data_IF_048141702764
#
_entry.id   IF_048141702764
#
_cell.length_a   1.000
_cell.length_b   1.000
_cell.length_c   1.000
_cell.angle_alpha   90.00
_cell.angle_beta   90.00
_cell.angle_gamma   90.00
#
_symmetry.space_group_name_H-M   'P 1'
#
loop_
_entity.id
_entity.type
_entity.pdbx_description
1 polymer ?
#
# COMPACT_ATOMS: atom_id res chain seq x y z
N UNK A 1 -0.78 -10.03 -13.95
CA UNK A 1 0.29 -10.24 -12.74
C UNK A 1 1.56 -9.76 -13.39
N UNK A 2 1.99 -10.61 -13.98
CA UNK A 2 3.62 -10.33 -14.87
C UNK A 2 4.06 -8.63 -14.85
N UNK A 3 3.02 -8.13 -15.76
CA UNK A 3 3.59 -6.55 -15.53
C UNK A 3 3.65 -6.01 -14.63
N UNK A 4 2.86 -5.82 -13.50
CA UNK A 4 2.83 -5.54 -12.24
C UNK A 4 3.89 -6.10 -11.27
N UNK A 5 4.78 -7.24 -11.45
CA UNK A 5 5.53 -7.65 -10.95
C UNK A 5 6.84 -6.71 -11.58
N UNK A 6 6.97 -6.81 -12.78
CA UNK A 6 7.82 -6.03 -13.81
C UNK A 6 8.35 -4.63 -12.75
N UNK A 7 6.83 -4.26 -12.97
CA UNK A 7 6.72 -3.00 -12.05
C UNK A 7 7.54 -2.74 -11.09
N UNK A 8 7.25 -3.52 -10.13
CA UNK A 8 7.45 -3.38 -8.54
C UNK A 8 9.07 -3.96 -8.56
N UNK A 9 9.65 -4.79 -9.71
CA UNK A 9 10.97 -5.30 -9.87
C UNK A 9 12.01 -3.43 -9.79
N UNK A 10 11.27 -2.37 -10.52
CA UNK A 10 12.20 -1.57 -10.72
C UNK A 10 12.15 -0.55 -10.03
N UNK A 11 11.19 -1.04 -8.39
CA UNK A 11 11.62 -0.11 -7.51
C UNK A 11 12.00 -1.05 -6.24
N UNK A 12 12.17 -1.96 -6.45
CA UNK A 12 13.05 -3.15 -5.33
C UNK A 12 11.66 -3.69 -3.82
N UNK A 13 10.51 -3.56 -5.41
CA UNK A 13 9.74 -3.78 -3.88
C UNK A 13 8.21 -4.93 -4.56
N UNK A 14 8.76 -6.30 -4.84
CA UNK A 14 8.15 -7.26 -5.31
C UNK A 14 7.27 -7.83 -4.54
N UNK A 15 7.81 -7.61 -3.33
CA UNK A 15 6.91 -8.59 -2.14
C UNK A 15 5.49 -7.83 -1.92
N UNK A 16 5.41 -6.20 -2.11
CA UNK A 16 4.50 -5.98 -2.43
C UNK A 16 3.20 -6.43 -3.01
N UNK A 17 3.64 -7.16 -3.84
CA UNK A 17 1.89 -7.54 -4.35
C UNK A 17 1.67 -9.17 -3.59
N UNK A 18 2.87 -9.43 -2.72
CA UNK A 18 2.16 -10.75 -2.17
C UNK A 18 1.13 -10.02 -0.86
N UNK A 19 1.99 -8.57 -0.42
CA UNK A 19 1.06 -8.41 0.77
C UNK A 19 0.21 -7.44 0.62
N UNK A 20 -0.23 -6.75 -0.69
CA UNK A 20 -1.02 -6.01 -1.36
C UNK A 20 -2.29 -6.56 -1.43
N UNK A 21 -2.34 -8.14 -2.21
CA UNK A 21 -3.74 -9.09 -2.18
C UNK A 21 -3.98 -9.71 -1.59
N UNK A 22 -2.92 -10.25 -0.23
CA UNK A 22 -3.16 -11.21 0.94
C UNK A 22 -3.31 -10.38 1.83
N UNK A 23 -2.50 -9.60 2.36
CA UNK A 23 -2.61 -8.89 3.42
C UNK A 23 -3.11 -7.67 3.80
N UNK A 24 -3.24 -6.17 3.06
CA UNK A 24 -3.31 -5.55 2.79
C UNK A 24 -4.95 -5.40 2.55
N UNK A 25 -5.50 -6.21 1.38
CA UNK A 25 -7.15 -5.87 1.02
C UNK A 25 -8.01 -6.63 2.41
N UNK A 26 -7.28 -7.73 2.77
CA UNK A 26 -7.87 -8.52 4.02
C UNK A 26 -8.01 -7.72 5.40
N UNK A 27 -6.91 -6.86 5.56
CA UNK A 27 -6.77 -6.74 7.30
C UNK A 27 -6.94 -4.78 6.81
N UNK A 28 -7.13 -4.34 5.64
CA UNK A 28 -7.09 -2.90 5.59
C UNK A 28 -7.74 -2.39 6.69
N UNK A 29 -7.62 -0.91 7.05
CA UNK A 29 -8.29 -0.27 8.33
C UNK A 29 -8.52 -1.35 9.62
N UNK A 30 -7.32 -2.13 9.85
CA UNK A 30 -7.12 -3.01 11.20
C UNK A 30 -5.80 -2.48 12.09
N UNK A 31 -5.91 -2.84 13.05
CA UNK A 31 -4.33 -2.94 13.50
C UNK A 31 -3.42 -4.20 13.08
N UNK A 32 -4.24 -4.75 12.49
CA UNK A 32 -3.08 -5.82 11.77
C UNK A 32 -2.58 -5.67 10.16
N UNK A 33 -3.12 -4.17 9.58
CA UNK A 33 -2.30 -4.12 8.52
C UNK A 33 -1.31 -2.96 8.76
N UNK A 34 -0.45 -2.80 8.28
CA UNK A 34 0.99 -2.39 7.89
C UNK A 34 0.80 -0.89 7.69
N UNK A 35 0.21 -1.42 6.45
CA UNK A 35 -0.50 -0.26 5.38
C UNK A 35 -1.50 0.84 5.92
N UNK A 36 -2.05 0.32 7.18
CA UNK A 36 -3.01 1.64 7.72
C UNK A 36 -2.45 2.42 8.55
N UNK A 37 -2.53 3.35 8.60
CA UNK A 37 -1.60 4.99 9.05
C UNK A 37 -2.82 4.97 10.38
N UNK A 38 -2.34 5.39 11.37
CA UNK A 38 -2.80 5.39 12.74
C UNK A 38 -3.57 6.98 12.56
N UNK A 39 -4.60 7.24 12.94
CA UNK A 39 -4.85 8.78 13.65
C UNK A 39 -3.85 9.52 14.56
N UNK A 40 -3.52 10.94 14.15
CA UNK A 40 -2.40 11.61 14.56
C UNK A 40 -0.63 10.70 13.57
N UNK A 41 -0.31 9.88 13.24
CA UNK A 41 0.61 9.40 12.85
C UNK A 41 1.16 10.17 11.70
N UNK A 42 2.24 11.07 12.39
CA UNK A 42 3.06 11.26 10.29
C UNK A 42 3.64 10.19 9.85
N UNK A 43 3.89 10.72 8.47
CA UNK A 43 4.28 10.20 7.43
C UNK A 43 5.28 9.16 7.46
N UNK A 44 6.66 9.90 8.13
CA UNK A 44 7.92 9.63 8.68
C UNK A 44 7.87 8.58 9.54
N UNK A 45 6.83 8.45 11.00
CA UNK A 45 6.53 7.65 11.45
C UNK A 45 6.16 6.33 11.19
N UNK A 46 5.06 6.56 9.76
CA UNK A 46 4.61 5.60 8.77
C UNK A 46 5.36 4.78 8.08
N UNK A 47 6.20 5.28 7.34
CA UNK A 47 7.55 4.85 6.58
C UNK A 47 7.74 4.01 6.65
N UNK A 48 8.82 3.72 8.34
CA UNK A 48 9.51 2.28 9.00
C UNK A 48 8.46 1.08 9.24
N UNK A 49 7.04 1.57 9.55
CA UNK A 49 5.93 0.77 9.91
C UNK A 49 5.56 -0.03 9.30
N UNK A 50 5.41 0.59 7.86
CA UNK A 50 4.86 -0.05 6.69
C UNK A 50 5.65 -0.76 6.09
N UNK A 51 6.88 -0.12 5.81
CA UNK A 51 8.38 -0.97 5.08
C UNK A 51 8.45 -2.24 5.95
N UNK A 52 8.55 -2.07 7.03
CA UNK A 52 9.38 -3.34 7.78
C UNK A 52 7.79 -4.42 8.18
N UNK A 53 6.72 -3.44 8.61
CA UNK A 53 5.54 -4.45 8.74
C UNK A 53 5.01 -5.08 7.40
N UNK A 54 5.24 -4.65 6.04
CA UNK A 54 4.48 -4.96 4.60
C UNK A 54 5.53 -6.54 4.39
N UNK A 55 6.96 -6.16 4.49
CA UNK A 55 8.09 -6.92 4.40
C UNK A 55 7.83 -8.37 5.51
N UNK A 56 7.87 -8.39 6.02
CA UNK A 56 7.31 -9.31 7.54
C UNK A 56 6.30 -10.47 7.27
N UNK A 57 4.87 -9.61 6.62
CA UNK A 57 4.00 -9.75 6.69
C UNK A 57 3.68 -10.73 5.30
N UNK A 58 4.29 -9.94 4.03
CA UNK A 58 4.62 -10.77 2.74
C UNK A 58 4.87 -12.53 3.30
N UNK A 59 6.42 -12.16 3.58
CA UNK A 59 7.61 -13.77 3.95
C UNK A 59 6.25 -14.77 4.84
N UNK A 60 5.49 -14.15 6.16
CA UNK A 60 4.66 -14.71 6.65
C UNK A 60 3.59 -15.57 5.94
N UNK A 61 2.51 -14.86 5.20
CA UNK A 61 1.65 -15.20 3.82
C UNK A 61 2.01 -16.33 2.81
N UNK A 62 3.55 -16.25 2.36
CA UNK A 62 3.96 -17.07 1.81
C UNK A 62 4.80 -18.29 2.49
N UNK A 63 5.04 -18.16 3.76
CA UNK A 63 5.09 -19.49 4.65
C UNK A 63 3.83 -20.45 4.86
N UNK A 64 2.66 -19.72 5.30
CA UNK A 64 1.66 -20.11 5.59
C UNK A 64 1.11 -20.79 4.20
N UNK A 65 1.33 -20.02 3.10
CA UNK A 65 0.75 -20.67 1.91
C UNK A 65 1.56 -22.16 1.38
N UNK A 66 2.58 -22.25 1.72
CA UNK A 66 3.62 -23.75 1.79
C UNK A 66 3.25 -24.79 2.53
N UNK A 67 3.14 -24.28 4.12
CA UNK A 67 2.78 -25.25 4.87
C UNK A 67 1.57 -25.70 4.74
N UNK A 68 0.03 -25.16 3.95
CA UNK A 68 -0.99 -25.54 3.87
C UNK A 68 -0.49 -26.78 2.49
N UNK A 69 -0.01 -26.62 1.92
CA UNK A 69 0.89 -27.30 0.68
C UNK A 69 1.44 -28.52 1.00
N UNK A 70 1.92 -28.41 2.09
CA UNK A 70 3.44 -29.74 3.06
C UNK A 70 4.53 -29.17 2.28
N UNK A 71 4.72 -27.88 1.68
CA UNK A 71 6.41 -27.53 1.17
C UNK A 71 6.79 -26.83 1.97
N UNK A 72 8.01 -27.16 1.99
CA UNK A 72 9.13 -26.56 2.78
C UNK A 72 9.34 -25.03 2.65
N UNK A 73 9.55 -24.30 3.20
CA UNK A 73 9.53 -22.82 3.37
C UNK A 73 10.70 -22.24 2.45
N UNK A 74 11.21 -22.97 2.45
CA UNK A 74 13.12 -22.88 2.01
C UNK A 74 13.09 -23.60 0.57
N UNK A 75 12.25 -23.01 -0.35
CA UNK A 75 12.14 -23.80 -2.06
C UNK A 75 11.74 -22.98 -3.01
N UNK A 76 11.96 -23.66 -3.91
CA UNK A 76 12.18 -22.46 -5.30
C UNK A 76 10.50 -22.13 -5.28
N UNK A 77 9.48 -23.33 -4.59
CA UNK A 77 8.19 -22.33 -4.50
C UNK A 77 8.02 -21.51 -4.24
N UNK A 78 9.21 -21.20 -2.88
CA UNK A 78 8.57 -19.74 -2.07
C UNK A 78 8.73 -18.45 -3.15
N UNK A 79 7.82 -17.80 -3.22
CA UNK A 79 7.40 -16.72 -4.23
C UNK A 79 8.37 -15.18 -3.29
N UNK A 80 8.58 -15.13 -2.42
CA UNK A 80 9.20 -14.07 -1.39
C UNK A 80 10.82 -14.86 -1.39
N UNK A 81 10.73 -15.79 -1.64
CA UNK A 81 12.46 -16.14 -1.89
C UNK A 81 12.69 -15.82 -3.34
N UNK A 82 12.12 -16.13 -3.83
CA UNK A 82 12.27 -15.96 -5.72
C UNK A 82 12.31 -14.97 -5.68
N UNK A 83 11.03 -13.68 -5.46
CA UNK A 83 11.36 -12.29 -5.31
C UNK A 83 12.74 -11.51 -4.84
N UNK A 84 13.30 -12.28 -4.05
CA UNK A 84 14.95 -11.83 -3.05
C UNK A 84 15.71 -12.24 -3.89
N UNK A 85 15.73 -13.29 -4.62
CA UNK A 85 16.90 -13.56 -5.57
C UNK A 85 16.71 -13.28 -6.54
N UNK A 86 15.15 -12.74 -8.11
CA UNK A 86 15.33 -11.37 -8.66
C UNK A 86 15.81 -10.24 -8.20
N UNK A 87 15.81 -10.05 -7.24
CA UNK A 87 16.07 -8.16 -7.38
C UNK A 87 17.64 -8.50 -6.78
N UNK A 88 18.39 -9.19 -6.45
CA UNK A 88 19.70 -9.26 -6.13
C UNK A 88 20.02 -9.20 -7.37
N UNK A 89 19.70 -10.46 -8.00
CA UNK A 89 20.48 -10.27 -9.62
C UNK A 89 20.02 -9.33 -10.79
N UNK A 90 19.00 -8.52 -10.42
CA UNK A 90 18.87 -7.32 -10.89
C UNK A 90 19.92 -6.73 -10.65
N UNK A 91 19.59 -6.15 -9.37
CA UNK A 91 20.58 -4.80 -9.19
C UNK A 91 22.41 -5.41 -9.09
N UNK A 92 22.85 -6.57 -9.01
CA UNK A 92 24.15 -6.79 -9.72
C UNK A 92 24.38 -6.49 -11.40
N UNK A 93 22.96 -6.83 -12.11
CA UNK A 93 22.94 -6.78 -13.31
C UNK A 93 23.26 -5.26 -14.02
N UNK A 94 22.12 -4.49 -12.77
CA UNK A 94 22.88 -3.17 -12.89
C UNK A 94 24.56 -3.00 -12.89
N UNK A 95 24.74 -3.32 -11.79
CA UNK A 95 26.46 -2.92 -11.60
C UNK A 95 27.32 -3.69 -12.36
N UNK A 96 26.69 -5.01 -12.87
CA UNK A 96 28.21 -5.13 -14.02
C UNK A 96 28.11 -4.47 -15.01
N UNK A 97 26.55 -4.45 -15.70
CA UNK A 97 26.77 -3.60 -16.95
C UNK A 97 27.23 -1.87 -16.91
N UNK A 98 26.79 -1.23 -16.14
CA UNK A 98 26.73 0.17 -16.17
C UNK A 98 27.46 0.69 -14.73
N UNK A 99 28.43 -0.30 -13.74
CA UNK A 99 29.15 0.33 -13.00
C UNK A 99 28.48 0.92 -11.22
N UNK A 100 29.14 0.95 -10.45
CA UNK A 100 29.12 1.28 -9.16
C UNK A 100 28.13 2.44 -8.88
N UNK A 101 28.15 3.67 -9.44
CA UNK A 101 27.52 5.01 -9.82
C UNK A 101 26.16 4.47 -10.16
N UNK A 102 26.10 4.29 -11.03
CA UNK A 102 24.77 3.89 -11.45
C UNK A 102 23.49 2.93 -11.18
N UNK A 103 24.21 1.91 -10.07
CA UNK A 103 23.83 1.23 -9.09
C UNK A 103 22.78 1.95 -7.66
N UNK A 104 24.07 3.00 -7.70
CA UNK A 104 24.00 3.75 -5.96
C UNK A 104 22.69 5.05 -6.79
N UNK A 105 22.76 5.28 -7.58
CA UNK A 105 21.54 5.92 -8.29
C UNK A 105 20.05 5.75 -8.70
N UNK A 106 20.33 3.64 -9.29
CA UNK A 106 18.85 3.37 -8.89
C UNK A 106 18.76 2.83 -7.72
N UNK A 107 19.57 2.31 -6.98
CA UNK A 107 18.98 1.97 -5.14
C UNK A 107 17.88 3.91 -4.62
N UNK A 108 19.03 4.63 -4.83
CA UNK A 108 18.36 5.59 -4.26
C UNK A 108 16.90 5.90 -5.10
N UNK A 109 16.36 6.00 -6.24
CA UNK A 109 15.54 6.01 -7.38
C UNK A 109 14.73 4.94 -6.74
N UNK A 110 14.81 4.18 -6.62
CA UNK A 110 14.20 2.66 -6.10
C UNK A 110 13.31 3.18 -5.00
N UNK A 111 14.27 3.86 -4.25
CA UNK A 111 13.91 3.63 -2.93
C UNK A 111 13.00 4.95 -2.27
N UNK A 112 13.02 6.16 -3.57
CA UNK A 112 12.53 6.96 -3.50
C UNK A 112 10.76 6.70 -3.81
N UNK A 113 10.92 5.65 -4.64
CA UNK A 113 9.53 4.97 -5.90
C UNK A 113 8.82 4.32 -4.32
N UNK A 114 9.38 3.92 -3.56
CA UNK A 114 8.89 2.76 -2.44
C UNK A 114 8.24 3.93 -1.41
N UNK A 115 9.17 4.88 -1.12
CA UNK A 115 8.46 5.57 -0.42
C UNK A 115 7.25 6.29 -0.70
N UNK A 116 7.14 6.98 -1.94
CA UNK A 116 6.32 7.40 -2.63
C UNK A 116 5.26 6.31 -2.96
N UNK A 117 4.86 5.07 -2.85
CA UNK A 117 4.22 4.47 -2.85
C UNK A 117 3.20 4.25 -1.79
N UNK A 118 4.40 4.29 -0.73
CA UNK A 118 3.89 3.69 0.69
C UNK A 118 3.39 5.46 1.14
N UNK A 119 3.50 6.69 0.32
CA UNK A 119 3.18 7.27 1.07
C UNK A 119 1.29 7.53 0.27
N UNK A 120 1.12 7.04 -0.78
CA UNK A 120 -0.03 6.72 -1.55
C UNK A 120 -0.70 5.97 -0.32
N UNK A 121 -0.30 4.71 0.41
CA UNK A 121 -1.29 4.21 1.09
C UNK A 121 -1.45 4.68 2.46
N UNK A 122 -0.40 5.93 2.49
CA UNK A 122 -0.35 6.84 4.24
C UNK A 122 -1.73 7.55 3.86
N UNK A 123 -1.83 7.88 2.20
CA UNK A 123 -3.07 9.01 2.44
C UNK A 123 -4.41 8.11 2.16
N UNK A 124 -4.72 7.36 1.61
CA UNK A 124 -5.24 6.30 1.64
C UNK A 124 -6.12 6.26 2.84
N UNK A 125 -5.06 5.21 3.99
CA UNK A 125 -5.92 4.70 5.18
C UNK A 125 -5.63 5.28 6.01
N UNK A 126 -4.97 6.94 5.87
CA UNK A 126 -4.92 7.53 7.46
C UNK A 126 -6.38 7.88 8.34
N UNK A 127 -5.79 6.97 9.40
CA UNK A 127 -6.83 7.66 10.68
C UNK A 127 -8.11 6.66 10.97
N UNK A 128 -8.28 6.01 9.99
CA UNK A 128 -9.66 5.30 9.78
C UNK A 128 -9.32 4.21 10.15
N UNK A 129 -10.43 3.46 10.57
CA UNK A 129 -10.43 1.89 11.06
C UNK A 129 -11.62 1.10 10.97
N UNK A 130 -11.78 -0.27 11.20
CA UNK A 130 -12.87 -1.29 11.38
C UNK A 130 -13.30 -1.47 12.58
N UNK A 131 -14.74 -1.47 12.71
CA UNK A 131 -15.23 -1.73 14.02
C UNK A 131 -14.70 -3.41 14.16
N UNK A 132 -14.84 -3.87 15.49
CA UNK A 132 -14.95 -5.22 16.07
C UNK A 132 -15.90 -5.33 16.25
N UNK A 133 -16.57 -6.80 15.64
CA UNK A 133 -17.90 -7.30 16.03
C UNK A 133 -17.71 -8.53 17.48
N UNK A 134 -18.45 -8.68 17.86
CA UNK A 134 -18.78 -9.77 18.94
C UNK A 134 -18.02 -10.82 19.18
N UNK A 135 -17.78 -11.43 18.12
CA UNK A 135 -16.92 -12.49 18.09
C UNK A 135 -15.09 -12.47 17.75
N UNK A 136 -14.88 -11.19 17.70
CA UNK A 136 -13.25 -10.65 18.05
C UNK A 136 -12.71 -10.72 16.38
N UNK A 137 -13.94 -10.72 15.45
CA UNK A 137 -13.82 -10.74 13.59
C UNK A 137 -13.82 -8.91 13.15
N UNK A 138 -13.15 -8.35 12.61
CA UNK A 138 -13.52 -7.31 11.87
C UNK A 138 -14.69 -7.06 11.12
N UNK A 139 -15.56 -6.06 11.29
CA UNK A 139 -16.27 -5.67 9.91
C UNK A 139 -15.57 -6.15 8.93
N UNK A 140 -16.79 -6.77 7.33
CA UNK A 140 -16.21 -6.75 6.41
C UNK A 140 -16.15 -5.19 5.73
N UNK A 141 -15.00 -4.88 4.66
CA UNK A 141 -14.35 -3.75 4.18
C UNK A 141 -15.94 -3.10 3.51
N UNK A 142 -16.04 -2.03 3.67
CA UNK A 142 -16.69 -0.99 3.52
C UNK A 142 -16.26 0.30 3.04
N UNK A 143 -17.33 1.47 1.30
CA UNK A 143 -16.49 2.15 1.46
C UNK A 143 -16.14 3.48 2.15
N UNK A 144 -16.90 3.58 3.49
CA UNK A 144 -15.98 4.22 4.44
C UNK A 144 -14.08 4.24 5.10
N UNK A 145 -14.11 2.71 4.81
CA UNK A 145 -12.94 2.06 5.44
C UNK A 145 -11.93 2.72 4.67
N UNK A 146 -12.13 3.64 3.38
CA UNK A 146 -10.13 4.32 2.11
C UNK A 146 -10.97 5.39 1.85
N UNK A 147 -10.11 6.48 2.21
CA UNK A 147 -10.04 7.97 1.69
C UNK A 147 -10.30 7.93 -0.01
N UNK A 148 -11.33 8.49 -0.76
CA UNK A 148 -11.23 8.57 -1.82
C UNK A 148 -11.44 10.27 -2.73
N UNK A 149 -11.07 9.66 -3.53
CA UNK A 149 -10.56 11.10 -4.46
C UNK A 149 -11.61 11.26 -6.01
N UNK A 150 -12.45 11.95 -6.02
CA UNK A 150 -12.97 11.82 -7.35
C UNK A 150 -12.32 13.24 -8.30
N UNK A 151 -11.39 13.72 -8.00
CA UNK A 151 -10.51 14.75 -8.49
C UNK A 151 -10.04 14.44 -9.85
N UNK A 152 -10.33 14.82 -11.06
CA UNK A 152 -10.25 14.45 -12.47
C UNK A 152 -8.49 13.98 -12.51
N UNK A 153 -8.01 15.01 -12.65
CA UNK A 153 -6.43 14.73 -12.64
C UNK A 153 -6.11 13.53 -12.16
N UNK A 154 -6.44 13.17 -10.85
CA UNK A 154 -5.74 11.96 -10.59
C UNK A 154 -6.60 10.33 -10.38
N UNK A 155 -7.54 10.95 -10.91
CA UNK A 155 -8.21 9.52 -11.78
C UNK A 155 -7.68 9.12 -13.24
N UNK A 156 -7.39 10.22 -13.94
CA UNK A 156 -6.62 9.94 -15.79
C UNK A 156 -5.60 9.24 -14.60
N UNK A 157 -4.48 10.14 -13.99
CA UNK A 157 -3.13 9.53 -13.78
C UNK A 157 -2.94 8.63 -13.37
N UNK A 158 -4.14 7.81 -12.30
CA UNK A 158 -3.94 6.46 -11.52
C UNK A 158 -4.84 5.69 -12.02
N UNK A 159 -5.56 5.52 -13.22
CA UNK A 159 -6.34 5.08 -14.30
C UNK A 159 -7.53 4.41 -13.37
N UNK A 160 -8.20 5.43 -12.68
CA UNK A 160 -9.25 5.06 -11.91
C UNK A 160 -9.29 5.03 -10.19
N UNK A 161 -7.47 4.35 -10.34
CA UNK A 161 -7.03 4.30 -8.62
C UNK A 161 -8.05 4.93 -7.13
N UNK A 162 -7.63 6.24 -7.87
CA UNK A 162 -7.90 7.15 -6.69
C UNK A 162 -9.57 7.37 -5.89
N UNK A 163 -10.37 6.09 -6.89
CA UNK A 163 -11.69 5.50 -6.63
C UNK A 163 -11.58 4.56 -5.43
N UNK A 164 -10.86 4.69 -4.74
CA UNK A 164 -9.88 3.42 -3.78
C UNK A 164 -10.73 2.87 -2.45
N UNK A 165 -12.14 3.55 -2.33
CA UNK A 165 -12.82 3.25 -1.66
C UNK A 165 -13.68 1.77 -2.55
N UNK A 166 -13.97 1.94 -3.62
CA UNK A 166 -14.18 0.84 -4.32
C UNK A 166 -13.45 -0.60 -4.68
N UNK A 167 -12.35 0.59 -5.10
CA UNK A 167 -11.16 -0.77 -4.72
C UNK A 167 -11.13 -1.63 -3.59
N UNK A 168 -11.28 -1.19 -2.92
CA UNK A 168 -11.04 -2.72 -1.53
C UNK A 168 -12.15 -2.93 -1.31
N UNK A 169 -13.47 -2.21 -1.33
CA UNK A 169 -14.59 -2.85 -0.94
C UNK A 169 -15.01 -4.11 -2.20
N UNK A 170 -14.52 -4.35 -3.39
CA UNK A 170 -14.93 -5.36 -4.22
C UNK A 170 -13.26 -5.37 -4.94
N UNK A 171 -12.25 -6.06 -4.50
CA UNK A 171 -11.40 -6.14 -4.96
C UNK A 171 -10.55 -6.58 -6.35
N UNK A 172 -11.80 -7.46 -6.83
CA UNK A 172 -11.57 -7.85 -7.69
C UNK A 172 -12.44 -7.09 -9.40
N UNK A 173 -13.19 -5.82 -8.99
CA UNK A 173 -13.16 -5.25 -9.96
C UNK A 173 -12.36 -3.91 -10.47
N UNK A 174 -12.57 -4.61 -11.85
CA UNK A 174 -11.67 -3.98 -12.66
C UNK A 174 -11.25 -2.32 -12.35
N UNK A 175 -9.89 -1.76 -12.60
CA UNK A 175 -10.36 -0.30 -12.16
C UNK A 175 -10.83 0.55 -13.76
N UNK A 176 -11.01 0.25 -14.91
CA UNK A 176 -12.27 0.95 -15.20
C UNK A 176 -13.28 1.31 -14.74
N UNK A 177 -13.99 0.42 -14.13
CA UNK A 177 -15.12 0.42 -14.04
C UNK A 177 -15.21 0.63 -12.48
N UNK A 178 -14.33 1.07 -11.68
CA UNK A 178 -14.61 1.77 -10.44
C UNK A 178 -15.54 2.68 -9.72
N UNK A 179 -16.09 2.47 -8.82
CA UNK A 179 -17.46 3.47 -8.89
C UNK A 179 -17.03 4.46 -7.85
N UNK A 180 -17.63 5.32 -7.68
CA UNK A 180 -17.57 6.72 -6.19
C UNK A 180 -19.32 6.16 -5.59
N UNK A 181 -18.93 6.40 -4.71
CA UNK A 181 -19.76 5.95 -3.57
C UNK A 181 -19.95 7.29 -2.34
N UNK A 182 -21.40 8.00 -2.43
CA UNK A 182 -21.60 8.95 -1.70
C UNK A 182 -20.67 8.86 -0.14
N UNK A 183 -21.35 8.14 0.68
CA UNK A 183 -20.52 7.15 1.73
C UNK A 183 -19.29 6.85 2.12
N UNK A 184 -18.36 7.42 0.46
CA UNK A 184 -16.96 7.35 0.84
C UNK A 184 -16.44 8.53 1.37
N UNK A 185 -15.62 8.72 2.53
CA UNK A 185 -14.63 10.07 2.75
C UNK A 185 -14.10 10.15 1.49
N UNK A 186 -14.46 12.00 1.21
CA UNK A 186 -13.20 12.38 -0.16
C UNK A 186 -12.26 13.20 0.34
N UNK A 187 -11.03 12.49 -0.01
CA UNK A 187 -9.99 13.75 0.16
C UNK A 187 -10.07 15.09 -0.41
N UNK A 188 -9.54 16.04 0.67
CA UNK A 188 -9.85 17.39 0.75
C UNK A 188 -9.07 17.80 -1.11
N UNK A 189 -8.13 17.32 -1.63
CA UNK A 189 -7.69 17.65 -2.67
C UNK A 189 -7.34 16.46 -3.41
N UNK A 190 -7.06 16.40 -4.98
CA UNK A 190 -6.23 15.26 -5.10
C UNK A 190 -5.29 14.75 -4.75
N UNK A 191 -4.38 13.44 -5.20
CA UNK A 191 -3.52 12.66 -4.96
C UNK A 191 -1.75 13.55 -4.91
N UNK A 192 -2.01 14.36 -6.09
CA UNK A 192 -0.86 14.77 -5.64
C UNK A 192 -0.48 15.90 -4.23
N UNK A 193 -1.50 16.79 -4.57
CA UNK A 193 -1.72 17.41 -3.26
C UNK A 193 -1.56 16.76 -1.86
N UNK A 194 -2.43 16.36 -1.71
CA UNK A 194 -2.42 14.79 -0.57
C UNK A 194 -1.02 14.52 -0.56
N UNK A 195 0.17 14.09 -0.91
CA UNK A 195 0.98 13.92 -1.21
C UNK A 195 1.78 14.67 -0.59
N UNK A 196 2.18 16.34 -1.32
CA UNK A 196 2.56 17.37 -0.93
C UNK A 196 2.30 17.48 0.63
N UNK A 197 1.10 17.72 1.11
CA UNK A 197 0.74 18.00 1.97
C UNK A 197 0.61 16.70 3.27
N UNK A 198 1.16 15.76 2.95
CA UNK A 198 1.37 14.63 4.30
C UNK A 198 3.00 14.96 4.68
N UNK A 199 3.80 15.62 3.66
CA UNK A 199 4.92 16.23 4.09
C UNK A 199 5.19 16.97 5.21
N UNK A 200 4.28 17.77 5.45
CA UNK A 200 4.33 18.89 6.42
C UNK A 200 3.15 17.81 7.52
N UNK A 201 3.73 17.22 8.50
CA UNK A 201 2.87 16.72 9.54
C UNK A 201 2.10 17.71 10.47
N UNK A 202 2.32 19.01 10.84
CA UNK A 202 1.32 20.03 11.49
C UNK A 202 0.38 20.12 10.72
N UNK A 203 0.54 20.80 9.04
CA UNK A 203 -0.70 21.15 8.47
C UNK A 203 -1.66 19.64 7.61
N UNK A 204 -0.92 18.75 7.75
CA UNK A 204 -1.42 17.47 7.41
C UNK A 204 -2.71 17.44 8.58
N UNK A 205 -2.22 16.99 9.69
CA UNK A 205 -3.29 17.14 11.05
C UNK A 205 -4.32 17.66 11.70
N UNK A 206 -4.15 19.09 10.98
CA UNK A 206 -5.29 20.25 10.87
C UNK A 206 -5.90 19.83 10.25
N UNK A 207 -5.88 19.63 8.82
CA UNK A 207 -6.69 19.57 7.65
C UNK A 207 -7.24 18.02 7.64
N UNK A 208 -6.53 16.85 7.84
CA UNK A 208 -7.27 15.67 7.84
C UNK A 208 -7.72 15.26 8.92
N UNK A 209 -7.91 15.88 10.02
CA UNK A 209 -8.25 15.43 11.56
C UNK A 209 -9.68 16.26 11.54
N UNK A 210 -9.63 17.34 10.63
CA UNK A 210 -10.74 18.15 10.33
C UNK A 210 -12.16 17.20 9.09
N UNK A 211 -11.26 16.94 8.43
CA UNK A 211 -12.36 16.00 7.27
C UNK A 211 -12.69 14.80 8.18
N UNK A 212 -11.95 13.89 8.74
CA UNK A 212 -12.14 12.54 9.43
C UNK A 212 -13.96 13.35 10.67
N UNK A 213 -13.20 14.48 11.27
CA UNK A 213 -14.62 15.11 11.71
C UNK A 213 -15.62 14.92 10.78
N UNK A 214 -15.70 15.98 9.78
CA UNK A 214 -17.01 15.91 8.96
C UNK A 214 -17.33 14.95 8.49
N UNK A 215 -16.85 13.51 8.20
CA UNK A 215 -17.12 12.35 8.48
C UNK A 215 -17.71 11.49 9.37
N UNK A 216 -17.55 12.17 10.47
CA UNK A 216 -17.83 11.05 11.40
C UNK A 216 -17.21 10.11 12.27
N UNK A 217 -15.87 10.19 11.49
CA UNK A 217 -14.77 8.99 11.58
C UNK A 217 -14.15 8.62 12.64
N UNK A 218 -14.02 7.69 13.31
CA UNK A 218 -13.08 7.48 14.30
C UNK A 218 -11.96 6.88 13.94
#
# INVERSE_FOLDING_TARGET
QFLAKMLLLTSLYMHFFIEHNKGHHKHVATASDPSTAKYNQSLYAFWPQTLMGTYKSAWKIAKEELEKKGKSWFSINNEMLLFQLIQVAFVLGIYLIFGLSVALFFLIAALLGVLLLETVNYIEHYGLTRNETENHQFERVQPHHSWNSNHIIGRLMLFELSRHSDHHYLASRKYQVLRSFDNAPQMPTGYPGMILLSLAPPIWFKVMNNQMKKYKLK
#
